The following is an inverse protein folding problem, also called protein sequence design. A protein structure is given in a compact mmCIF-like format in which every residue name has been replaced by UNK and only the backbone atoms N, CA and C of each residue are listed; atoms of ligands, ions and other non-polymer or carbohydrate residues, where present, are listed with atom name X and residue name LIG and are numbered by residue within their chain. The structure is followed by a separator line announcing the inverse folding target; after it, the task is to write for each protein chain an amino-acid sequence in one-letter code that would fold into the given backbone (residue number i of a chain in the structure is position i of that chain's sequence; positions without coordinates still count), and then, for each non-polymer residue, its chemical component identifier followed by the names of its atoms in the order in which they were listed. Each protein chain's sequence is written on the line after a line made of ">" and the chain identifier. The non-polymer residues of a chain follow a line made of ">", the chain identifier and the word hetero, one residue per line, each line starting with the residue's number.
data_IF_059827256044
#
_entry.id   IF_059827256044
#
_cell.length_a   1.000
_cell.length_b   1.000
_cell.length_c   1.000
_cell.angle_alpha   90.00
_cell.angle_beta   90.00
_cell.angle_gamma   90.00
#
_symmetry.space_group_name_H-M   'P 1'
#
loop_
_entity.id
_entity.type
_entity.pdbx_description
1 polymer ?
#
# COMPACT_ATOMS: atom_id res chain seq x y z
N UNK A 1 -3.73 10.87 8.43
CA UNK A 1 -3.51 10.72 10.05
C UNK A 1 -3.18 12.12 10.20
N UNK A 2 -1.77 12.32 9.86
CA UNK A 2 -0.88 13.81 10.54
C UNK A 2 -1.18 15.42 10.04
N UNK A 3 -1.88 15.02 8.62
CA UNK A 3 -2.66 16.25 7.78
C UNK A 3 -4.31 16.48 8.52
N UNK A 4 -4.87 15.58 8.71
CA UNK A 4 -5.96 15.57 8.96
C UNK A 4 -6.69 16.46 10.34
N UNK A 5 -5.13 16.80 11.53
CA UNK A 5 -4.70 16.96 13.01
C UNK A 5 -4.30 17.75 12.59
N UNK A 6 -4.00 18.53 11.99
CA UNK A 6 -3.00 19.50 11.04
C UNK A 6 -1.66 19.94 12.03
N UNK A 7 -1.01 18.53 12.63
CA UNK A 7 0.68 17.86 12.68
C UNK A 7 0.69 18.35 11.44
N UNK A 8 1.19 18.48 10.21
CA UNK A 8 1.60 18.68 9.06
C UNK A 8 2.20 20.00 9.01
N UNK A 9 1.11 20.75 9.47
CA UNK A 9 1.07 22.85 9.54
C UNK A 9 1.95 22.39 10.85
N UNK A 10 2.01 22.23 12.20
CA UNK A 10 3.02 22.57 12.96
C UNK A 10 3.92 22.25 12.33
N UNK A 11 4.70 20.90 11.63
CA UNK A 11 5.72 20.48 11.25
C UNK A 11 6.49 21.77 9.86
N UNK A 12 5.19 22.74 9.57
CA UNK A 12 5.92 23.26 8.46
C UNK A 12 6.03 24.76 8.90
N UNK A 13 6.04 25.13 10.49
CA UNK A 13 5.66 26.41 10.67
C UNK A 13 6.73 26.47 12.07
N UNK A 14 7.55 25.10 11.97
CA UNK A 14 8.71 25.21 13.13
C UNK A 14 9.92 25.02 12.21
N UNK A 15 10.66 25.78 12.57
CA UNK A 15 12.11 25.39 11.88
C UNK A 15 12.79 24.59 12.40
N UNK A 16 12.48 23.96 14.37
CA UNK A 16 12.51 22.65 14.30
C UNK A 16 12.22 22.07 15.63
N UNK A 17 11.61 21.07 15.51
CA UNK A 17 11.19 20.80 17.02
C UNK A 17 11.52 19.46 17.16
N UNK A 18 10.88 18.98 18.63
CA UNK A 18 11.12 17.68 19.15
C UNK A 18 9.64 16.93 19.54
N UNK A 19 9.64 16.21 19.49
CA UNK A 19 8.41 15.37 19.71
C UNK A 19 7.41 15.95 21.13
N UNK A 20 8.28 16.44 22.22
CA UNK A 20 7.41 17.00 23.38
C UNK A 20 7.00 17.90 22.78
N UNK A 21 7.39 19.20 21.80
CA UNK A 21 6.45 20.24 21.41
C UNK A 21 5.28 19.66 20.76
N UNK A 22 5.22 18.82 19.55
CA UNK A 22 4.22 18.02 19.37
C UNK A 22 2.86 17.83 20.33
N UNK A 23 3.58 17.12 21.34
CA UNK A 23 2.73 16.49 22.60
C UNK A 23 1.92 17.61 23.16
N UNK A 24 2.92 18.69 23.39
CA UNK A 24 1.83 19.51 24.12
C UNK A 24 1.30 20.66 23.53
N UNK A 25 0.95 20.62 21.77
CA UNK A 25 0.06 21.19 21.17
C UNK A 25 -0.75 20.30 20.54
N UNK A 26 -0.55 18.79 20.51
CA UNK A 26 -1.94 18.03 20.04
C UNK A 26 -2.02 16.31 21.10
N UNK A 27 -3.19 16.46 21.15
CA UNK A 27 -3.91 15.25 22.32
C UNK A 27 -3.41 13.80 21.20
N UNK A 28 -1.89 13.51 20.99
CA UNK A 28 -1.91 12.03 20.54
C UNK A 28 -0.93 11.21 21.03
N UNK A 29 -1.19 9.83 21.20
CA UNK A 29 -0.20 8.70 21.57
C UNK A 29 1.37 8.79 20.99
N UNK A 30 2.17 9.30 22.18
CA UNK A 30 3.82 9.33 22.49
C UNK A 30 4.34 8.09 21.10
N UNK A 31 4.32 6.89 21.48
CA UNK A 31 4.66 5.91 21.04
C UNK A 31 4.77 5.70 19.58
N UNK A 32 3.36 5.69 18.77
CA UNK A 32 2.51 5.58 17.58
C UNK A 32 3.31 7.17 16.88
N UNK A 33 3.34 8.12 17.38
CA UNK A 33 4.06 9.60 16.90
C UNK A 33 5.64 9.66 17.19
N UNK A 34 6.14 8.90 17.78
CA UNK A 34 7.99 8.69 17.20
C UNK A 34 7.69 7.93 16.27
N UNK A 35 6.66 6.53 16.34
CA UNK A 35 7.55 5.89 15.05
C UNK A 35 7.24 6.31 13.57
N UNK A 36 6.12 7.02 13.64
CA UNK A 36 5.72 7.86 12.43
C UNK A 36 6.39 9.36 11.95
N UNK A 37 7.39 9.25 12.96
CA UNK A 37 8.27 10.77 13.02
C UNK A 37 9.70 9.91 12.33
N UNK A 38 9.81 9.01 12.65
CA UNK A 38 11.12 7.76 12.21
C UNK A 38 11.05 7.63 10.66
N UNK A 39 9.52 7.06 10.70
CA UNK A 39 9.34 6.53 9.28
C UNK A 39 9.50 7.85 8.36
N UNK A 40 9.07 8.92 8.97
CA UNK A 40 9.12 10.12 7.96
C UNK A 40 10.72 10.64 7.58
N UNK A 41 11.33 10.10 8.38
CA UNK A 41 13.15 10.64 8.51
C UNK A 41 13.81 9.86 7.75
N UNK A 42 13.24 8.54 8.01
CA UNK A 42 13.87 7.68 6.87
C UNK A 42 13.31 7.56 5.91
N UNK A 43 12.05 8.23 4.60
CA UNK A 43 11.74 8.81 3.65
C UNK A 43 12.48 10.06 3.29
N UNK A 44 13.12 10.74 4.62
CA UNK A 44 14.03 11.98 3.66
C UNK A 44 12.97 12.96 4.05
N UNK A 45 12.16 12.75 4.66
CA UNK A 45 10.83 14.34 4.70
C UNK A 45 11.51 14.91 6.09
N UNK A 46 11.88 14.76 6.76
CA UNK A 46 12.33 15.18 8.06
C UNK A 46 14.35 14.57 7.86
N UNK A 47 14.79 15.31 8.70
CA UNK A 47 16.34 15.10 9.27
C UNK A 47 16.16 15.44 10.61
N UNK A 48 17.30 14.77 11.49
CA UNK A 48 17.45 14.61 12.72
C UNK A 48 18.38 14.81 13.74
N UNK A 49 18.57 15.49 14.45
CA UNK A 49 19.55 15.67 15.21
C UNK A 49 19.40 15.30 16.81
N UNK A 50 20.37 14.22 16.95
CA UNK A 50 19.98 13.30 18.71
C UNK A 50 21.13 14.35 19.80
N UNK A 51 20.51 15.24 20.44
CA UNK A 51 20.54 15.81 21.55
C UNK A 51 20.66 14.99 22.80
N UNK A 52 21.67 15.28 23.89
CA UNK A 52 22.21 15.34 25.31
C UNK A 52 22.03 13.52 25.14
N UNK A 53 22.97 12.84 25.13
CA UNK A 53 22.79 11.02 25.62
C UNK A 53 22.19 9.76 24.93
N UNK A 54 21.18 10.73 23.61
CA UNK A 54 20.33 10.04 23.36
C UNK A 54 19.21 9.87 23.03
N UNK A 55 18.74 10.93 24.38
CA UNK A 55 17.05 10.98 25.07
C UNK A 55 16.40 11.90 24.10
N UNK A 56 16.91 13.14 23.75
CA UNK A 56 16.03 13.90 22.90
C UNK A 56 16.90 13.81 21.23
N UNK A 57 15.55 14.12 20.63
CA UNK A 57 15.77 14.27 19.35
C UNK A 57 15.11 15.30 18.66
N UNK A 58 15.97 16.15 18.19
CA UNK A 58 14.75 17.41 17.46
C UNK A 58 15.27 16.79 15.54
N UNK A 59 14.10 17.13 15.46
CA UNK A 59 13.59 16.71 13.81
C UNK A 59 13.69 18.78 13.21
N UNK A 60 13.93 18.44 11.69
CA UNK A 60 13.77 19.66 10.57
C UNK A 60 13.45 18.94 9.55
N UNK A 61 12.23 19.68 8.80
CA UNK A 61 11.62 19.53 7.99
C UNK A 61 12.36 19.71 6.73
N UNK A 62 12.82 18.61 5.62
CA UNK A 62 13.74 18.75 4.52
C UNK A 62 12.35 19.72 3.32
N UNK A 63 13.78 20.02 2.42
CA UNK A 63 13.04 20.64 0.79
C UNK A 63 12.04 19.57 0.84
N UNK A 64 12.57 18.22 0.07
CA UNK A 64 11.76 17.34 0.01
C UNK A 64 10.16 16.99 0.16
N UNK A 65 10.54 17.33 2.51
CA UNK A 65 9.39 16.75 3.07
C UNK A 65 8.24 17.91 3.13
N UNK A 66 9.22 19.54 2.65
CA UNK A 66 7.55 20.53 2.49
C UNK A 66 7.42 20.26 1.06
N UNK A 67 8.06 19.71 -0.04
CA UNK A 67 7.28 19.37 -1.09
C UNK A 67 5.91 18.02 -1.14
N UNK A 68 6.64 16.75 -0.18
CA UNK A 68 5.48 15.87 0.06
C UNK A 68 4.17 16.12 0.70
N UNK A 69 4.56 16.86 1.59
CA UNK A 69 3.64 17.40 2.55
C UNK A 69 2.57 17.89 1.75
N UNK A 70 2.47 19.35 1.04
CA UNK A 70 2.13 19.98 0.35
C UNK A 70 1.30 18.71 -0.85
N UNK A 71 2.00 17.69 -1.20
CA UNK A 71 0.87 16.83 -2.26
C UNK A 71 -0.03 16.20 -1.06
N UNK A 72 0.53 15.65 0.40
CA UNK A 72 -0.70 15.03 1.13
C UNK A 72 -1.92 14.53 0.92
N UNK A 73 -2.76 15.56 0.28
CA UNK A 73 -4.12 15.71 -0.06
C UNK A 73 -4.15 14.77 -1.35
N UNK A 74 -3.63 14.21 -2.19
CA UNK A 74 -3.65 13.15 -3.37
C UNK A 74 -3.49 11.85 -2.29
N UNK A 75 -3.36 11.54 -1.08
CA UNK A 75 -3.49 10.21 -0.22
C UNK A 75 -5.37 10.12 0.39
N UNK A 76 -5.82 11.07 0.53
CA UNK A 76 -7.06 11.13 0.85
C UNK A 76 -8.18 10.11 0.01
N UNK A 77 -7.84 10.21 -1.21
CA UNK A 77 -9.01 9.30 -2.14
C UNK A 77 -8.68 7.97 -1.70
N UNK A 78 -7.27 7.74 -2.00
CA UNK A 78 -6.20 6.42 -1.49
C UNK A 78 -6.58 5.37 -0.59
N UNK A 79 -6.44 6.47 0.80
CA UNK A 79 -6.87 6.04 2.09
C UNK A 79 -8.29 6.04 2.44
N UNK A 80 -9.20 6.22 1.66
CA UNK A 80 -10.67 6.16 1.32
C UNK A 80 -11.24 4.54 0.87
N UNK A 81 -9.96 4.48 -0.34
CA UNK A 81 -10.27 3.20 -0.58
C UNK A 81 -9.65 2.19 0.30
N UNK A 82 -8.78 2.31 1.11
CA UNK A 82 -8.07 1.31 1.64
C UNK A 82 -8.90 -0.06 2.69
N UNK A 83 -10.30 0.15 2.98
CA UNK A 83 -10.80 -0.37 3.28
C UNK A 83 -11.50 -1.23 2.56
N UNK A 84 -11.61 -1.18 1.20
CA UNK A 84 -12.09 -2.03 0.32
C UNK A 84 -10.56 -2.93 -0.16
N UNK A 85 -9.10 -2.29 0.05
CA UNK A 85 -8.03 -2.92 -0.36
C UNK A 85 -7.99 -4.28 0.47
N UNK A 86 -8.26 -4.01 1.72
CA UNK A 86 -8.13 -5.10 2.96
C UNK A 86 -8.94 -6.51 2.91
N UNK A 87 -10.11 -6.24 2.01
CA UNK A 87 -10.74 -7.32 1.58
C UNK A 87 -10.89 -7.63 0.17
N UNK A 88 -10.05 -6.93 -0.47
CA UNK A 88 -10.25 -6.69 -2.15
C UNK A 88 -10.44 -8.44 -2.53
N UNK A 89 -9.77 -9.57 -2.63
CA UNK A 89 -10.75 -10.75 -2.79
C UNK A 89 -11.54 -11.06 -3.16
N UNK A 90 -12.50 -10.64 -2.48
CA UNK A 90 -14.07 -10.85 -2.35
C UNK A 90 -14.28 -9.95 -3.48
N UNK A 91 -14.21 -8.48 -3.14
CA UNK A 91 -14.81 -7.46 -4.07
C UNK A 91 -14.20 -8.70 -6.01
N UNK A 92 -13.40 -9.18 -5.68
CA UNK A 92 -12.21 -9.58 -7.42
C UNK A 92 -12.96 -11.04 -7.67
N UNK A 93 -13.35 -11.77 -6.34
CA UNK A 93 -14.09 -13.08 -6.55
C UNK A 93 -15.26 -13.60 -6.18
N UNK A 94 -16.11 -13.28 -5.42
CA UNK A 94 -17.16 -13.13 -5.18
C UNK A 94 -18.60 -12.44 -5.70
N UNK A 95 -19.04 -13.53 -6.33
CA UNK A 95 -20.18 -12.74 -7.20
C UNK A 95 -21.22 -11.94 -6.54
N UNK A 96 -21.53 -12.80 -5.42
CA UNK A 96 -22.01 -11.51 -4.44
C UNK A 96 -21.87 -10.43 -3.65
N UNK A 97 -20.60 -10.21 -4.01
CA UNK A 97 -20.45 -8.49 -3.87
C UNK A 97 -20.96 -7.90 -4.35
N UNK A 98 -20.49 -6.23 -3.78
CA UNK A 98 -20.82 -4.98 -4.46
C UNK A 98 -19.89 -4.61 -5.56
N UNK A 99 -20.04 -4.57 -6.70
CA UNK A 99 -18.56 -3.57 -7.71
C UNK A 99 -17.97 -2.87 -7.62
N UNK A 100 -16.96 -2.95 -7.63
CA UNK A 100 -15.81 -1.45 -6.86
C UNK A 100 -15.40 -0.89 -8.50
N UNK A 101 -16.15 -1.10 -9.36
CA UNK A 101 -15.50 -1.02 -11.08
C UNK A 101 -15.20 0.74 -11.01
N UNK A 102 -16.22 1.30 -10.61
CA UNK A 102 -16.26 2.73 -10.78
C UNK A 102 -15.69 4.07 -9.61
N UNK A 103 -15.52 3.37 -8.56
CA UNK A 103 -14.27 3.68 -7.80
C UNK A 103 -12.69 3.40 -8.08
N UNK A 104 -12.97 2.28 -8.00
CA UNK A 104 -11.53 1.51 -8.89
C UNK A 104 -11.13 2.24 -10.01
N UNK A 105 -11.85 2.69 -10.98
CA UNK A 105 -11.78 3.19 -12.17
C UNK A 105 -11.30 5.05 -12.29
N UNK A 106 -11.73 5.45 -10.50
CA UNK A 106 -11.69 7.21 -10.23
C UNK A 106 -10.05 6.92 -9.39
N UNK A 107 -9.52 6.14 -8.75
CA UNK A 107 -8.35 5.67 -8.42
C UNK A 107 -7.65 5.97 -10.00
N UNK A 108 -7.49 5.11 -11.08
CA UNK A 108 -6.98 4.75 -12.06
C UNK A 108 -6.54 6.00 -12.55
N UNK A 109 -7.41 6.63 -13.19
CA UNK A 109 -7.82 8.52 -13.24
C UNK A 109 -7.31 9.32 -12.94
N UNK A 110 -6.77 9.20 -11.38
CA UNK A 110 -6.32 9.85 -10.64
C UNK A 110 -4.80 9.58 -10.43
N UNK A 111 -4.27 8.20 -10.58
CA UNK A 111 -3.04 7.92 -10.91
C UNK A 111 -2.50 8.62 -12.12
N UNK A 112 -2.95 8.12 -13.37
CA UNK A 112 -3.12 8.79 -14.58
C UNK A 112 -2.49 10.08 -14.59
N UNK A 113 -3.56 10.92 -13.97
CA UNK A 113 -3.40 12.29 -13.96
C UNK A 113 -2.45 12.82 -13.48
N UNK A 114 -2.12 12.38 -12.17
CA UNK A 114 -0.63 12.41 -11.24
C UNK A 114 0.74 12.30 -11.85
N UNK A 115 0.56 11.24 -12.95
CA UNK A 115 1.98 10.50 -14.07
C UNK A 115 1.92 12.06 -15.02
N UNK A 116 1.01 12.03 -15.89
CA UNK A 116 0.78 13.17 -16.67
C UNK A 116 1.37 14.82 -16.24
N UNK A 117 1.25 14.94 -14.98
CA UNK A 117 1.39 15.86 -13.99
C UNK A 117 2.88 16.04 -13.55
N UNK A 118 3.31 15.14 -13.32
CA UNK A 118 4.48 14.51 -12.38
C UNK A 118 5.17 13.84 -13.17
N UNK A 119 5.60 13.75 -14.67
CA UNK A 119 6.11 12.83 -15.47
C UNK A 119 7.90 13.09 -15.17
N UNK A 120 8.52 13.98 -14.50
CA UNK A 120 10.20 14.11 -13.94
C UNK A 120 10.25 13.04 -13.11
N UNK A 121 11.38 11.96 -13.68
CA UNK A 121 11.53 10.95 -12.76
C UNK A 121 12.25 11.36 -11.39
N UNK A 122 13.06 12.22 -12.19
CA UNK A 122 13.58 12.78 -10.54
C UNK A 122 12.99 13.85 -9.42
N UNK A 123 12.05 13.83 -9.78
CA UNK A 123 10.81 14.40 -8.72
C UNK A 123 10.77 14.11 -7.51
N UNK A 124 10.48 14.85 -6.65
CA UNK A 124 9.52 13.83 -4.90
C UNK A 124 8.34 13.92 -5.27
N UNK A 125 7.41 14.40 -6.25
CA UNK A 125 6.31 14.38 -6.89
C UNK A 125 5.90 13.03 -7.84
N UNK A 126 7.15 12.50 -8.41
CA UNK A 126 7.05 11.00 -9.11
C UNK A 126 7.02 10.14 -7.90
N UNK A 127 7.78 10.37 -6.90
CA UNK A 127 8.14 9.33 -5.71
C UNK A 127 6.63 9.30 -4.76
N UNK A 128 6.18 10.34 -4.83
CA UNK A 128 4.65 10.16 -4.14
C UNK A 128 3.53 9.42 -5.39
N UNK A 129 3.30 9.69 -6.74
CA UNK A 129 2.44 8.84 -7.69
C UNK A 129 3.19 7.50 -7.17
N UNK A 130 4.68 7.29 -7.31
CA UNK A 130 4.70 5.82 -7.43
C UNK A 130 4.17 4.97 -6.11
N UNK A 131 4.22 5.28 -4.95
CA UNK A 131 4.17 5.25 -3.66
C UNK A 131 2.79 5.27 -3.99
N UNK A 132 1.68 5.91 -4.33
CA UNK A 132 0.12 5.44 -4.47
C UNK A 132 -0.23 4.55 -5.03
N UNK A 133 0.88 4.39 -6.44
CA UNK A 133 0.27 3.13 -7.34
C UNK A 133 0.70 1.74 -6.26
N UNK A 134 2.05 1.83 -5.50
CA UNK A 134 2.01 0.19 -5.18
C UNK A 134 1.38 0.51 -3.62
N UNK A 135 0.46 1.19 -3.40
CA UNK A 135 -0.68 1.18 -2.37
C UNK A 135 -1.84 0.63 -2.76
N UNK A 136 -2.53 0.69 -4.61
CA UNK A 136 -3.14 0.16 -4.81
C UNK A 136 -2.68 -1.24 -5.73
N UNK A 137 -1.46 -1.29 -5.89
CA UNK A 137 -1.35 -2.60 -6.63
C UNK A 137 -0.80 -3.63 -5.97
N UNK A 138 -0.21 -3.80 -4.63
CA UNK A 138 0.27 -4.50 -3.52
C UNK A 138 -1.31 -5.39 -3.07
N UNK A 139 -1.65 -4.77 -3.12
CA UNK A 139 -2.74 -5.91 -2.39
C UNK A 139 -3.70 -6.83 -3.27
N UNK A 140 -3.94 -5.96 -4.59
CA UNK A 140 -4.09 -6.72 -5.86
C UNK A 140 -3.45 -7.81 -6.40
N UNK A 141 -2.23 -7.88 -6.05
CA UNK A 141 -1.18 -8.89 -6.07
C UNK A 141 -1.54 -9.37 -5.46
N UNK A 142 -1.34 -9.39 -4.27
CA UNK A 142 -1.60 -10.55 -3.04
C UNK A 142 -3.06 -11.50 -3.14
N UNK A 143 -3.96 -10.51 -3.85
CA UNK A 143 -5.38 -11.17 -3.82
C UNK A 143 -5.14 -12.16 -4.98
N UNK A 144 -4.92 -11.99 -6.53
CA UNK A 144 -4.57 -12.76 -7.68
C UNK A 144 -3.57 -13.82 -7.16
N UNK A 145 -2.24 -13.14 -5.96
CA UNK A 145 -1.82 -14.89 -5.85
C UNK A 145 -2.13 -15.72 -4.86
N UNK A 146 -2.85 -15.16 -3.54
CA UNK A 146 -4.13 -16.27 -3.69
C UNK A 146 -4.76 -17.06 -3.75
N UNK A 147 -5.22 -16.15 -5.11
CA UNK A 147 -6.59 -17.09 -5.78
C UNK A 147 -6.01 -18.48 -6.86
N UNK A 148 -6.85 -18.90 -7.32
CA UNK A 148 -6.08 -19.74 -8.50
C UNK A 148 -6.38 -19.43 -9.81
N UNK A 149 -6.52 -17.85 -10.38
CA UNK A 149 -6.87 -17.62 -11.67
C UNK A 149 -5.42 -17.61 -12.07
N UNK A 150 -4.66 -17.63 -11.49
CA UNK A 150 -3.04 -17.11 -11.68
C UNK A 150 -2.35 -18.23 -12.22
N UNK A 151 -2.44 -19.23 -11.45
CA UNK A 151 -2.06 -20.70 -11.21
C UNK A 151 -2.78 -21.10 -12.58
N UNK A 152 -3.90 -20.85 -13.19
CA UNK A 152 -4.38 -21.31 -14.56
C UNK A 152 -4.06 -20.06 -15.30
N UNK A 153 -3.43 -19.11 -15.22
CA UNK A 153 -3.48 -18.14 -16.49
C UNK A 153 -2.08 -17.40 -16.82
N UNK A 154 -1.07 -17.53 -15.88
CA UNK A 154 0.25 -17.29 -16.30
C UNK A 154 1.53 -18.45 -16.66
N UNK A 155 1.05 -19.16 -17.68
CA UNK A 155 2.05 -19.05 -18.79
C UNK A 155 2.55 -18.41 -19.57
N UNK A 156 3.94 -18.38 -19.91
CA UNK A 156 4.58 -17.94 -20.71
C UNK A 156 3.61 -18.23 -21.96
N UNK A 157 3.45 -16.72 -23.09
CA UNK A 157 2.48 -16.88 -24.04
C UNK A 157 1.09 -17.00 -24.06
N UNK A 158 0.22 -17.54 -22.80
CA UNK A 158 -0.64 -17.39 -22.68
C UNK A 158 -1.79 -16.43 -23.31
N UNK A 159 -2.58 -16.16 -23.78
CA UNK A 159 -3.59 -15.00 -24.09
C UNK A 159 -4.64 -15.53 -22.50
N UNK A 160 -5.57 -14.33 -22.60
CA UNK A 160 -6.56 -14.26 -21.42
C UNK A 160 -7.56 -13.55 -22.79
N UNK A 161 -8.79 -14.61 -23.12
CA UNK A 161 -9.61 -13.90 -23.59
C UNK A 161 -10.80 -12.75 -22.68
N UNK A 162 -10.88 -11.27 -23.56
CA UNK A 162 -11.66 -10.63 -22.83
C UNK A 162 -12.77 -10.79 -22.67
N UNK A 163 -13.32 -11.56 -23.79
CA UNK A 163 -14.92 -11.27 -23.46
C UNK A 163 -15.21 -12.55 -22.48
N UNK A 164 -14.54 -13.54 -22.42
CA UNK A 164 -14.63 -14.25 -21.29
C UNK A 164 -14.48 -14.05 -19.98
N UNK A 165 -13.46 -13.54 -19.93
CA UNK A 165 -12.94 -12.43 -18.83
C UNK A 165 -14.19 -11.81 -18.42
N UNK A 166 -14.52 -10.89 -19.01
CA UNK A 166 -15.93 -9.68 -18.80
C UNK A 166 -17.53 -10.60 -18.02
N UNK A 167 -17.44 -12.25 -18.93
CA UNK A 167 -18.78 -12.69 -18.68
C UNK A 167 -18.43 -13.04 -16.91
N UNK A 168 -17.20 -13.87 -16.97
CA UNK A 168 -16.67 -15.14 -15.92
C UNK A 168 -16.44 -14.30 -14.77
N UNK A 169 -15.70 -12.58 -14.90
CA UNK A 169 -15.03 -12.54 -13.69
C UNK A 169 -14.84 -10.69 -14.20
N UNK A 170 -15.95 -9.98 -14.21
CA UNK A 170 -16.22 -8.71 -14.77
C UNK A 170 -15.12 -7.98 -14.09
N UNK A 171 -15.00 -7.81 -12.53
CA UNK A 171 -14.58 -7.33 -11.55
C UNK A 171 -12.94 -7.06 -11.72
N UNK A 172 -12.61 -7.68 -12.83
CA UNK A 172 -10.75 -7.95 -12.86
C UNK A 172 -10.22 -7.28 -14.41
N UNK A 173 -11.51 -6.51 -14.98
CA UNK A 173 -11.62 -5.70 -16.36
C UNK A 173 -10.71 -4.27 -15.69
N UNK A 174 -10.73 -3.77 -15.09
CA UNK A 174 -10.29 -2.72 -14.13
C UNK A 174 -8.77 -2.66 -13.85
N UNK A 175 -8.89 -4.19 -13.35
CA UNK A 175 -7.26 -4.08 -12.80
C UNK A 175 -6.77 -5.01 -14.04
N UNK A 176 -7.26 -5.59 -15.29
CA UNK A 176 -6.17 -5.41 -16.14
C UNK A 176 -6.46 -3.62 -17.27
N UNK A 177 -6.93 -2.90 -16.61
CA UNK A 177 -6.43 -1.50 -17.39
C UNK A 177 -5.97 -0.90 -16.43
N UNK A 178 -5.49 -1.24 -15.25
CA UNK A 178 -4.46 -0.84 -14.23
C UNK A 178 -3.20 -1.76 -15.04
N UNK A 179 -3.11 -2.82 -15.52
CA UNK A 179 -1.79 -3.44 -15.91
C UNK A 179 -1.42 -3.13 -16.95
N UNK A 180 -2.74 -2.49 -17.87
CA UNK A 180 -1.94 -1.96 -19.16
C UNK A 180 -1.13 -0.59 -18.95
N UNK A 181 -1.86 0.54 -18.16
CA UNK A 181 -1.01 1.50 -17.62
C UNK A 181 -0.50 1.20 -17.30
N UNK A 182 0.06 0.03 -16.53
CA UNK A 182 1.96 -0.10 -15.99
C UNK A 182 2.63 -1.06 -16.95
N UNK A 183 2.24 -1.42 -18.20
CA UNK A 183 3.16 -2.07 -19.31
C UNK A 183 3.19 -3.29 -18.69
N UNK A 184 2.60 -3.46 -17.80
CA UNK A 184 2.25 -5.33 -17.31
C UNK A 184 1.48 -6.15 -18.55
N UNK A 185 0.30 -5.55 -18.99
CA UNK A 185 -0.08 -6.58 -20.13
C UNK A 185 -0.27 -5.63 -21.38
N UNK A 186 -0.44 -6.33 -22.39
CA UNK A 186 -0.77 -5.65 -23.69
C UNK A 186 -2.31 -6.20 -24.59
N UNK A 187 -2.75 -5.74 -24.62
CA UNK A 187 -4.35 -6.04 -25.47
C UNK A 187 -3.76 -6.04 -26.96
N UNK A 188 -3.99 -7.54 -27.68
CA UNK A 188 -3.47 -7.50 -28.71
C UNK A 188 -5.31 -8.27 -29.42
N UNK A 189 -6.13 -7.72 -30.44
CA UNK A 189 -7.79 -7.87 -30.71
C UNK A 189 -8.35 -7.86 -29.10
N UNK A 190 -9.09 -9.36 -28.91
CA UNK A 190 -10.13 -9.81 -28.44
C UNK A 190 -9.12 -10.11 -27.20
N UNK A 191 -8.27 -9.73 -26.81
CA UNK A 191 -7.36 -10.81 -26.01
C UNK A 191 -5.65 -9.86 -25.18
N UNK A 192 -5.57 -10.33 -24.14
CA UNK A 192 -4.52 -9.80 -23.47
C UNK A 192 -3.51 -10.96 -22.82
N UNK A 193 -2.68 -10.13 -23.46
CA UNK A 193 -1.15 -10.71 -22.85
C UNK A 193 0.01 -10.46 -21.59
N UNK A 194 0.04 -11.30 -20.78
CA UNK A 194 1.06 -10.73 -19.96
C UNK A 194 2.83 -10.51 -20.73
N UNK A 195 3.17 -9.35 -20.32
CA UNK A 195 4.58 -9.25 -20.63
C UNK A 195 5.67 -9.50 -19.45
N UNK A 196 6.60 -9.34 -20.16
CA UNK A 196 7.64 -9.65 -18.69
C UNK A 196 8.04 -9.29 -17.76
N UNK A 197 7.60 -7.85 -17.42
CA UNK A 197 7.68 -6.97 -16.43
C UNK A 197 6.67 -7.86 -15.25
N UNK A 198 5.22 -8.00 -16.29
CA UNK A 198 3.96 -8.24 -15.88
C UNK A 198 4.05 -9.80 -14.89
N UNK A 199 4.41 -10.30 -16.01
CA UNK A 199 4.76 -11.48 -15.37
C UNK A 199 5.59 -11.55 -14.29
N UNK A 200 7.15 -11.27 -14.26
CA UNK A 200 8.27 -11.21 -13.59
C UNK A 200 7.22 -10.78 -11.79
N UNK A 201 6.57 -9.38 -11.65
CA UNK A 201 5.51 -9.09 -10.61
C UNK A 201 4.90 -10.70 -10.07
N UNK A 202 3.70 -10.51 -11.20
CA UNK A 202 3.01 -12.11 -10.53
C UNK A 202 3.22 -13.14 -9.91
N UNK A 203 4.79 -13.95 -10.54
CA UNK A 203 5.42 -15.08 -9.61
C UNK A 203 6.44 -14.39 -8.80
N UNK A 204 5.74 -13.34 -7.85
CA UNK A 204 6.33 -12.88 -6.63
C UNK A 204 5.57 -12.34 -6.03
N UNK A 205 4.32 -12.47 -6.15
CA UNK A 205 3.00 -11.95 -5.28
C UNK A 205 3.44 -12.37 -3.93
N UNK A 206 3.70 -13.40 -3.44
CA UNK A 206 4.21 -13.88 -2.09
C UNK A 206 5.21 -12.73 -1.12
N UNK A 207 5.97 -11.94 -2.18
CA UNK A 207 6.95 -11.43 -1.66
C UNK A 207 5.96 -9.98 -0.95
N UNK A 208 5.05 -9.61 -1.09
CA UNK A 208 3.94 -8.92 -0.69
C UNK A 208 3.11 -9.10 0.37
N UNK A 209 3.09 -10.12 0.66
CA UNK A 209 2.18 -10.92 1.24
C UNK A 209 2.30 -10.75 2.44
N UNK A 210 3.24 -10.47 3.14
CA UNK A 210 3.56 -10.05 4.65
C UNK A 210 2.99 -8.35 4.64
N UNK A 211 3.69 -7.21 4.11
CA UNK A 211 3.59 -6.13 4.33
C UNK A 211 1.77 -5.98 4.12
N UNK A 212 0.87 -6.64 3.10
CA UNK A 212 0.03 -6.51 2.82
C UNK A 212 -1.12 -7.15 3.70
N UNK A 213 -0.76 -7.89 4.08
CA UNK A 213 -1.59 -8.84 5.30
C UNK A 213 -1.73 -7.54 6.43
N UNK A 214 -0.82 -6.57 6.82
CA UNK A 214 -1.36 -5.77 8.07
C UNK A 214 -1.66 -4.51 7.30
N UNK A 215 -2.35 -4.38 6.40
CA UNK A 215 -3.29 -3.11 5.45
C UNK A 215 -4.55 -2.88 6.74
N UNK A 216 -4.38 -3.77 7.74
CA UNK A 216 -5.86 -3.14 8.63
C UNK A 216 -5.41 -2.92 9.89
N UNK A 217 -3.93 -2.59 9.60
CA UNK A 217 -3.04 -1.94 10.91
C UNK A 217 -3.10 -0.63 10.58
N UNK A 218 -2.94 -0.37 9.20
CA UNK A 218 -1.94 1.11 8.72
C UNK A 218 -4.00 1.79 8.20
N UNK A 219 -4.44 0.97 7.92
CA UNK A 219 -5.86 1.68 7.92
C UNK A 219 -6.35 2.49 9.49
N UNK A 220 -5.75 1.51 10.33
CA UNK A 220 -6.79 2.29 12.12
C UNK A 220 -4.99 3.30 12.45
N UNK A 221 -4.46 4.02 11.58
CA UNK A 221 -3.51 4.85 11.48
C UNK A 221 -3.77 6.17 12.40
N UNK A 222 -5.41 6.54 12.40
CA UNK A 222 -5.81 7.52 12.71
C UNK A 222 -6.12 7.71 13.73
N UNK A 223 -6.55 5.96 14.46
CA UNK A 223 -6.62 5.69 15.87
C UNK A 223 -5.32 5.75 16.65
N UNK A 224 -4.52 5.09 16.15
CA UNK A 224 -3.66 4.56 16.92
C UNK A 224 -2.64 5.77 16.98
N UNK A 225 -2.82 7.18 16.35
CA UNK A 225 -2.17 8.07 16.64
C UNK A 225 -3.12 8.54 17.69
N UNK A 226 -4.35 9.74 17.22
CA UNK A 226 -4.97 10.14 18.02
C UNK A 226 -6.52 9.61 18.63
N UNK A 227 -6.35 8.84 18.84
CA UNK A 227 -7.81 8.06 19.54
C UNK A 227 -6.85 6.53 20.20
N UNK A 228 -7.96 5.62 20.06
CA UNK A 228 -7.84 4.44 21.51
C UNK A 228 -6.43 3.45 20.88
N UNK A 229 -5.37 3.50 20.85
CA UNK A 229 -4.38 2.26 20.52
C UNK A 229 -5.08 0.89 20.56
N UNK A 230 -5.92 0.84 21.78
CA UNK A 230 -5.60 -0.57 21.95
C UNK A 230 -7.00 -0.77 21.01
N UNK A 231 -7.40 -0.56 20.29
CA UNK A 231 -7.96 -1.02 18.99
C UNK A 231 -7.15 -2.15 18.67
N UNK A 232 -6.14 -2.68 18.55
CA UNK A 232 -5.33 -3.15 18.14
C UNK A 232 -5.51 -4.69 19.03
N UNK A 233 -6.19 -4.64 20.07
CA UNK A 233 -6.47 -5.76 20.65
C UNK A 233 -7.92 -6.44 20.44
N UNK A 234 -8.65 -5.75 19.68
CA UNK A 234 -9.79 -5.88 19.59
C UNK A 234 -10.01 -7.49 18.34
N UNK A 235 -11.01 -8.17 18.96
CA UNK A 235 -11.37 -9.12 18.30
C UNK A 235 -12.16 -9.56 17.66
N UNK A 236 -12.39 -10.47 16.18
CA UNK A 236 -13.81 -10.22 16.17
C UNK A 236 -14.82 -11.33 16.66
N UNK A 237 -15.95 -11.42 16.32
CA UNK A 237 -16.84 -12.51 17.03
C UNK A 237 -16.79 -14.05 17.44
N UNK A 238 -15.81 -14.38 16.69
CA UNK A 238 -15.03 -15.85 16.36
C UNK A 238 -13.40 -15.79 17.48
N UNK A 239 -13.12 -14.37 17.85
CA UNK A 239 -12.09 -14.36 18.53
C UNK A 239 -10.67 -14.46 18.09
N UNK A 240 -10.67 -14.18 17.00
CA UNK A 240 -9.46 -13.91 15.94
C UNK A 240 -9.40 -12.84 15.67
N UNK A 241 -7.59 -12.11 15.54
CA UNK A 241 -7.26 -10.82 15.41
C UNK A 241 -7.99 -10.32 14.29
N UNK A 242 -7.96 -8.98 14.48
CA UNK A 242 -8.94 -8.00 13.24
C UNK A 242 -6.96 -6.95 12.88
N UNK A 243 -6.87 -6.55 13.84
CA UNK A 243 -5.37 -6.07 13.07
C UNK A 243 -3.81 -6.59 11.93
N UNK A 244 -4.45 -7.98 11.86
CA UNK A 244 -3.51 -8.54 10.24
C UNK A 244 -4.16 -9.65 10.16
N UNK A 245 -4.27 -9.74 8.61
CA UNK A 245 -4.80 -11.39 8.30
C UNK A 245 -3.44 -11.87 7.66
N UNK A 246 -3.99 -12.70 8.64
CA UNK A 246 -3.01 -14.27 9.65
C UNK A 246 -2.90 -15.19 8.06
N UNK A 247 -3.94 -15.89 7.79
CA UNK A 247 -3.97 -16.22 6.70
C UNK A 247 -3.18 -15.99 5.45
N UNK A 248 -2.82 -15.00 5.25
CA UNK A 248 -2.49 -14.01 4.02
C UNK A 248 -0.57 -13.74 4.42
N UNK A 249 -0.53 -13.63 5.52
CA UNK A 249 0.67 -13.34 6.77
C UNK A 249 1.78 -14.67 6.30
N UNK A 250 0.87 -15.49 7.00
CA UNK A 250 1.50 -17.15 6.75
C UNK A 250 1.43 -17.58 5.27
N UNK A 251 0.87 -16.81 3.96
CA UNK A 251 1.14 -17.64 2.87
C UNK A 251 2.38 -16.67 2.41
N UNK A 252 2.51 -15.47 2.37
CA UNK A 252 3.32 -14.51 2.34
C UNK A 252 4.80 -15.32 3.02
N UNK A 253 4.89 -15.07 3.56
CA UNK A 253 6.27 -15.61 4.50
C UNK A 253 6.52 -17.10 3.92
N UNK A 254 5.52 -17.81 3.87
CA UNK A 254 5.74 -19.41 3.32
C UNK A 254 6.30 -19.42 2.06
N UNK A 255 5.78 -18.30 1.46
CA UNK A 255 6.04 -18.41 0.24
C UNK A 255 7.65 -18.09 -0.02
N UNK A 256 8.17 -16.60 0.57
CA UNK A 256 8.88 -15.74 0.59
C UNK A 256 10.24 -16.89 1.26
N UNK A 257 9.82 -17.73 2.01
CA UNK A 257 11.23 -18.60 2.31
C UNK A 257 11.23 -19.85 1.98
N UNK A 258 10.87 -19.98 1.05
CA UNK A 258 10.89 -21.31 0.49
C UNK A 258 11.97 -21.83 -0.41
N UNK A 259 12.67 -20.65 -0.74
CA UNK A 259 13.83 -21.15 -1.36
C UNK A 259 15.42 -21.26 -0.27
N UNK A 260 14.90 -20.82 0.80
CA UNK A 260 15.88 -21.04 2.21
C UNK A 260 15.43 -22.55 2.53
N UNK A 261 14.40 -22.64 3.03
CA UNK A 261 13.73 -24.05 2.75
C UNK A 261 14.49 -25.45 2.28
N UNK A 262 14.57 -25.04 1.00
CA UNK A 262 14.85 -25.95 0.16
C UNK A 262 16.33 -26.06 -0.02
N UNK A 263 17.21 -24.91 0.44
CA UNK A 263 18.79 -24.67 0.60
C UNK A 263 19.38 -25.53 1.97
N UNK A 264 18.29 -25.75 2.79
CA UNK A 264 18.47 -25.62 4.43
C UNK A 264 18.46 -27.59 4.49
N UNK A 265 17.64 -28.07 3.58
CA UNK A 265 17.42 -29.62 3.16
C UNK A 265 18.46 -29.84 2.15
N UNK A 266 18.68 -29.45 1.20
CA UNK A 266 20.25 -30.14 0.71
C UNK A 266 21.61 -30.04 1.39
N UNK A 267 21.23 -29.40 3.10
CA UNK A 267 22.71 -29.18 3.86
C UNK A 267 22.49 -30.56 4.76
N UNK A 268 21.69 -30.72 5.38
CA UNK A 268 20.74 -31.84 6.26
C UNK A 268 21.10 -32.95 5.49
#
# INVERSE_FOLDING_TARGET
>A
ALNKNGVTRFIQSHSSFSIQDILNSFECNAGYLNVTLRLLASQGWLKYDIIEDGVNIQYKLTEKGQICIDLTPHYDLFSDFIVKLIDIDKYLFDPDSNSIQTEFNTLLEALKSLDDQYNDTDSYAWEIARHLEGVLIGPILVALGMSDFFLENIEDDKTIDIQTLGKTMPELIPIMDLFQYLSWVEKIDDSILFSPEGTFFLKRTTAYGVTVSYLPTFYKTQELLFGNPNILWKRNLEGMETHVNRRMNVWGSGGAHSLYFRKIDEII
#
